data_IF_439878480846
#
_entry.id   IF_439878480846
#
_cell.length_a   1.000
_cell.length_b   1.000
_cell.length_c   1.000
_cell.angle_alpha   90.00
_cell.angle_beta   90.00
_cell.angle_gamma   90.00
#
_symmetry.space_group_name_H-M   'P 1'
#
loop_
_entity.id
_entity.type
_entity.pdbx_description
1 polymer ?
#
# COMPACT_ATOMS: atom_id res chain seq x y z
N UNK A 1 40.41 -40.55 21.06
CA UNK A 1 40.60 -42.03 21.81
C UNK A 1 39.14 -41.16 23.03
N UNK A 2 37.91 -41.88 23.12
CA UNK A 2 37.51 -42.23 23.93
C UNK A 2 36.17 -41.68 23.60
N UNK A 3 35.54 -43.33 23.39
CA UNK A 3 33.88 -43.59 23.65
C UNK A 3 33.26 -43.30 24.59
N UNK A 4 31.88 -43.31 25.18
CA UNK A 4 31.05 -44.19 25.51
C UNK A 4 29.91 -43.41 26.21
N UNK A 5 28.82 -43.65 25.12
CA UNK A 5 27.49 -44.47 24.81
C UNK A 5 26.51 -44.84 25.53
N UNK A 6 25.60 -45.01 25.43
CA UNK A 6 23.89 -45.75 25.92
C UNK A 6 23.44 -45.19 27.33
N UNK A 7 22.52 -45.05 27.26
CA UNK A 7 21.18 -45.88 27.82
C UNK A 7 20.29 -45.32 27.47
N UNK A 8 19.07 -46.39 26.69
CA UNK A 8 17.69 -46.36 26.31
C UNK A 8 17.06 -47.10 27.86
N UNK A 9 15.69 -46.52 28.13
CA UNK A 9 14.71 -47.44 29.44
C UNK A 9 13.81 -47.49 28.69
N UNK A 10 13.00 -48.21 28.08
CA UNK A 10 12.15 -48.85 27.66
C UNK A 10 10.75 -49.41 29.30
N UNK A 11 9.46 -49.56 29.15
CA UNK A 11 8.75 -50.06 29.09
C UNK A 11 7.80 -49.76 30.90
N UNK A 12 6.28 -49.35 30.80
CA UNK A 12 5.83 -50.65 31.01
C UNK A 12 4.04 -49.80 30.51
N UNK A 13 3.53 -50.91 29.79
CA UNK A 13 2.12 -51.52 30.14
C UNK A 13 1.13 -51.06 31.04
N UNK A 14 -0.08 -50.93 31.32
CA UNK A 14 -1.12 -51.50 31.66
C UNK A 14 -2.41 -50.89 31.11
N UNK A 15 -3.21 -51.89 30.42
CA UNK A 15 -4.90 -51.76 30.62
C UNK A 15 -5.22 -52.00 31.33
N UNK A 16 -6.53 -51.43 31.44
CA UNK A 16 -8.15 -52.51 32.35
C UNK A 16 -9.14 -51.71 31.90
N UNK A 17 -9.25 -52.64 31.09
CA UNK A 17 -10.84 -52.60 30.99
C UNK A 17 -12.22 -52.40 32.15
N UNK A 18 -13.46 -51.97 31.85
CA UNK A 18 -14.95 -52.38 31.95
C UNK A 18 -15.72 -51.42 31.90
N UNK A 19 -16.50 -51.20 30.87
CA UNK A 19 -17.73 -51.69 30.64
C UNK A 19 -19.18 -51.34 31.70
N UNK A 20 -19.85 -50.16 31.54
CA UNK A 20 -21.30 -51.01 31.90
C UNK A 20 -22.40 -50.22 30.79
N UNK A 21 -23.17 -50.71 29.88
CA UNK A 21 -24.39 -50.06 29.50
C UNK A 21 -25.42 -49.78 30.62
N UNK A 22 -26.00 -48.74 30.65
CA UNK A 22 -27.72 -48.95 30.66
C UNK A 22 -28.47 -47.94 29.87
N UNK A 23 -29.47 -48.93 28.76
CA UNK A 23 -30.42 -47.55 28.11
C UNK A 23 -31.28 -47.23 29.05
N UNK A 24 -31.91 -46.13 29.12
CA UNK A 24 -32.98 -45.80 29.14
C UNK A 24 -33.94 -44.47 28.43
N UNK A 25 -34.54 -44.48 27.12
CA UNK A 25 -35.25 -44.15 26.86
C UNK A 25 -35.11 -42.19 26.86
N UNK A 26 -35.65 -42.15 25.52
CA UNK A 26 -36.36 -40.88 25.04
C UNK A 26 -37.57 -40.32 25.56
N UNK A 27 -38.63 -39.43 25.51
CA UNK A 27 -39.21 -38.90 24.78
C UNK A 27 -38.82 -37.79 23.50
N UNK A 28 -39.80 -37.90 22.54
CA UNK A 28 -39.88 -37.23 21.25
C UNK A 28 -40.48 -35.50 21.79
N UNK A 29 -39.93 -34.66 20.88
CA UNK A 29 -40.50 -33.01 20.77
C UNK A 29 -41.10 -32.09 21.56
N UNK A 30 -41.12 -30.78 21.32
CA UNK A 30 -41.62 -30.62 19.74
C UNK A 30 -40.57 -29.24 19.67
N UNK A 31 -40.17 -29.12 18.02
CA UNK A 31 -39.40 -27.58 17.78
C UNK A 31 -39.95 -26.71 17.93
N UNK A 32 -39.52 -25.44 18.58
CA UNK A 32 -40.06 -24.12 18.48
C UNK A 32 -40.06 -23.93 16.60
N UNK A 33 -41.22 -22.92 16.56
CA UNK A 33 -41.72 -22.02 15.34
C UNK A 33 -40.28 -21.25 15.18
N UNK A 34 -40.05 -21.32 13.70
CA UNK A 34 -38.67 -20.48 13.15
C UNK A 34 -39.20 -19.28 13.30
N UNK A 35 -38.64 -18.02 14.32
CA UNK A 35 -39.40 -16.61 14.02
C UNK A 35 -38.39 -16.45 13.22
N UNK A 36 -39.22 -15.33 11.80
CA UNK A 36 -38.67 -14.69 11.35
C UNK A 36 -38.55 -13.68 11.52
N UNK A 37 -36.79 -13.14 12.26
CA UNK A 37 -36.93 -11.73 12.36
C UNK A 37 -36.96 -10.76 11.19
N UNK A 38 -37.98 -9.30 11.86
CA UNK A 38 -38.16 -8.69 10.79
C UNK A 38 -36.82 -7.99 10.19
N UNK A 39 -37.21 -7.79 8.98
CA UNK A 39 -35.42 -7.23 7.89
C UNK A 39 -35.58 -6.04 8.89
N UNK A 40 -34.33 -5.12 9.48
CA UNK A 40 -33.78 -4.29 9.83
C UNK A 40 -34.22 -3.12 8.60
N UNK A 41 -34.85 -1.92 8.79
CA UNK A 41 -34.82 -0.79 7.56
C UNK A 41 -33.58 -0.48 7.14
N UNK A 42 -33.27 -0.37 6.04
CA UNK A 42 -31.95 0.00 5.27
C UNK A 42 -31.35 1.44 5.78
N UNK A 43 -30.61 1.73 6.58
CA UNK A 43 -30.20 3.36 6.68
C UNK A 43 -29.85 3.96 5.33
N UNK A 44 -31.02 5.25 5.27
CA UNK A 44 -30.23 5.80 4.38
C UNK A 44 -28.44 5.94 4.33
N UNK A 45 -27.75 6.10 2.96
CA UNK A 45 -26.38 6.18 2.67
C UNK A 45 -26.39 7.79 3.22
N UNK A 46 -25.13 7.99 3.69
CA UNK A 46 -24.97 8.75 4.36
C UNK A 46 -24.73 10.64 3.00
N UNK A 47 -25.59 11.18 3.12
CA UNK A 47 -25.62 12.33 2.21
C UNK A 47 -23.89 12.95 2.23
N UNK A 48 -23.97 13.00 0.92
CA UNK A 48 -22.48 13.71 0.50
C UNK A 48 -22.06 15.33 1.18
N UNK A 49 -21.55 15.17 2.46
CA UNK A 49 -20.99 16.56 2.46
C UNK A 49 -20.49 17.22 2.13
N UNK A 50 -20.83 18.12 1.06
CA UNK A 50 -19.83 19.41 0.46
C UNK A 50 -18.93 19.91 1.46
N UNK A 51 -17.65 19.17 1.37
CA UNK A 51 -16.45 19.92 2.33
C UNK A 51 -16.08 21.04 1.55
N UNK A 52 -15.57 22.12 1.95
CA UNK A 52 -15.59 23.21 1.46
C UNK A 52 -14.17 22.90 0.33
N UNK A 53 -15.06 23.73 -0.94
CA UNK A 53 -14.07 23.35 -2.09
C UNK A 53 -12.67 25.03 -2.62
N UNK A 54 -11.64 23.65 -1.87
CA UNK A 54 -10.45 23.82 -2.16
C UNK A 54 -10.47 24.82 -3.35
N UNK A 55 -9.68 26.35 -3.19
CA UNK A 55 -9.71 27.20 -4.71
C UNK A 55 -9.43 26.28 -5.72
N UNK A 56 -9.84 26.29 -6.60
CA UNK A 56 -10.18 25.79 -8.23
C UNK A 56 -8.42 26.76 -8.78
N UNK A 57 -7.25 25.97 -8.71
CA UNK A 57 -6.00 26.39 -9.44
C UNK A 57 -6.49 26.77 -10.79
N UNK A 58 -5.97 27.81 -10.97
CA UNK A 58 -6.29 27.58 -12.68
C UNK A 58 -5.40 26.77 -13.62
N UNK A 59 -6.77 26.15 -14.67
CA UNK A 59 -6.77 24.90 -15.43
C UNK A 59 -5.91 25.11 -16.20
N UNK A 60 -4.80 26.65 -16.77
CA UNK A 60 -4.48 27.11 -18.34
C UNK A 60 -2.85 26.92 -18.13
N UNK A 61 -1.94 26.09 -17.40
CA UNK A 61 -1.00 25.96 -17.30
C UNK A 61 -0.23 24.22 -16.86
N UNK A 62 -0.74 23.66 -18.02
CA UNK A 62 -0.38 22.24 -17.86
C UNK A 62 0.85 22.49 -19.46
N UNK A 63 1.66 21.88 -18.87
CA UNK A 63 2.65 21.35 -20.41
C UNK A 63 2.04 20.29 -21.08
N UNK A 64 2.29 20.49 -22.87
CA UNK A 64 1.36 19.56 -23.74
C UNK A 64 1.67 18.21 -23.27
N UNK A 65 0.10 17.49 -23.42
CA UNK A 65 0.43 15.57 -22.87
C UNK A 65 1.90 15.30 -23.61
N UNK A 66 2.76 14.81 -22.80
CA UNK A 66 3.56 14.12 -23.23
C UNK A 66 5.20 14.18 -23.16
N UNK A 67 4.95 15.48 -22.61
CA UNK A 67 6.48 15.75 -21.72
C UNK A 67 7.21 15.75 -20.52
N UNK A 68 7.67 14.28 -20.32
CA UNK A 68 8.11 13.98 -19.27
C UNK A 68 8.79 15.54 -18.17
N UNK A 69 8.69 15.70 -17.11
CA UNK A 69 9.41 16.67 -16.16
C UNK A 69 10.97 16.40 -16.46
N UNK A 70 11.37 17.11 -16.58
CA UNK A 70 13.05 16.72 -16.13
C UNK A 70 13.56 16.23 -14.92
N UNK A 71 14.06 15.25 -14.52
CA UNK A 71 14.55 14.39 -13.83
C UNK A 71 14.98 15.72 -12.42
N UNK A 72 15.11 15.78 -11.56
CA UNK A 72 15.96 16.76 -10.86
C UNK A 72 17.11 15.81 -10.19
N UNK A 73 18.47 16.45 -10.52
CA UNK A 73 19.41 15.72 -9.76
C UNK A 73 19.59 15.96 -8.40
N UNK A 74 19.62 14.98 -7.44
CA UNK A 74 19.81 15.11 -5.88
C UNK A 74 20.64 14.91 -5.30
N UNK A 75 21.26 15.05 -4.26
CA UNK A 75 22.27 14.76 -3.55
C UNK A 75 21.80 13.84 -1.87
N UNK A 76 22.56 14.47 -1.26
CA UNK A 76 22.68 13.32 0.01
C UNK A 76 20.73 13.62 0.81
N UNK A 77 20.19 14.71 0.06
CA UNK A 77 19.06 15.41 0.63
C UNK A 77 18.13 14.06 0.39
N UNK A 78 18.00 13.31 0.04
CA UNK A 78 17.40 11.25 -0.57
C UNK A 78 17.95 10.66 -0.08
N UNK A 79 18.87 10.90 1.07
CA UNK A 79 19.57 9.54 2.32
C UNK A 79 18.13 9.23 2.61
N UNK A 80 17.12 10.19 3.73
CA UNK A 80 16.15 9.79 4.20
C UNK A 80 15.23 8.78 3.51
N UNK A 81 15.27 8.56 2.48
CA UNK A 81 14.46 7.81 1.13
C UNK A 81 14.57 6.22 1.68
N UNK A 82 15.80 6.40 1.93
CA UNK A 82 16.23 5.22 1.82
C UNK A 82 16.78 4.78 3.39
N UNK A 83 16.76 5.77 4.34
CA UNK A 83 17.30 4.97 5.75
C UNK A 83 16.26 4.86 6.61
N UNK A 84 15.25 6.09 6.43
CA UNK A 84 13.87 6.37 7.07
C UNK A 84 12.90 4.47 7.41
N UNK A 85 13.10 4.87 8.81
CA UNK A 85 12.40 3.44 9.18
C UNK A 85 10.95 3.23 9.17
N UNK A 86 10.39 2.39 8.30
CA UNK A 86 9.19 2.17 7.92
C UNK A 86 8.55 1.04 8.38
N UNK A 87 7.63 0.60 8.40
CA UNK A 87 6.78 -0.80 8.15
C UNK A 87 5.93 -1.30 7.10
N UNK A 88 6.18 -2.38 6.72
CA UNK A 88 5.46 -3.45 5.55
C UNK A 88 3.58 -3.59 5.89
N UNK A 89 2.97 -3.44 5.36
CA UNK A 89 1.54 -3.06 5.74
C UNK A 89 1.77 -3.76 6.67
N UNK A 90 2.46 -5.31 7.07
CA UNK A 90 1.70 -6.73 7.85
C UNK A 90 2.51 -6.32 9.23
N UNK A 91 3.28 -4.60 9.23
CA UNK A 91 3.69 -4.22 10.53
C UNK A 91 5.55 -4.73 10.49
N UNK A 92 5.90 -5.63 9.69
CA UNK A 92 7.35 -5.73 9.76
C UNK A 92 8.28 -4.70 9.69
N UNK A 93 8.90 -4.40 10.35
CA UNK A 93 10.00 -3.26 10.34
C UNK A 93 10.82 -3.72 8.90
N UNK A 94 11.37 -2.49 8.22
CA UNK A 94 11.79 -2.50 7.16
C UNK A 94 12.06 -1.16 6.53
N UNK A 95 12.80 -0.66 5.67
CA UNK A 95 13.74 0.21 4.96
C UNK A 95 12.99 0.09 3.36
N UNK A 96 13.26 1.64 2.33
CA UNK A 96 13.37 1.45 1.14
C UNK A 96 15.20 0.97 0.91
N UNK A 97 16.07 0.88 1.73
CA UNK A 97 17.37 0.11 0.76
C UNK A 97 16.73 -1.21 0.80
N UNK A 98 16.12 -1.89 1.45
CA UNK A 98 15.95 -3.47 0.22
C UNK A 98 15.28 -3.33 -0.81
N UNK A 99 15.46 -2.30 -1.43
CA UNK A 99 14.89 -1.62 -2.90
C UNK A 99 16.35 -0.64 -3.64
N UNK A 100 17.58 -0.38 -2.93
CA UNK A 100 18.51 -0.06 -3.42
C UNK A 100 18.58 -0.68 -4.88
N UNK A 101 19.23 -0.42 -6.18
CA UNK A 101 19.60 -0.85 -7.03
C UNK A 101 18.62 -0.85 -8.42
N UNK A 102 16.84 -0.62 -7.72
CA UNK A 102 15.93 -0.60 -8.18
C UNK A 102 15.59 0.73 -8.61
N UNK A 103 14.62 1.23 -9.63
CA UNK A 103 14.08 2.01 -9.81
C UNK A 103 13.05 2.20 -9.57
N UNK A 104 12.04 3.08 -8.71
CA UNK A 104 11.46 3.16 -7.30
C UNK A 104 10.23 4.02 -7.92
N UNK A 105 9.16 3.66 -8.20
CA UNK A 105 7.91 4.69 -8.30
C UNK A 105 6.86 5.18 -6.64
N UNK A 106 8.02 5.57 -5.94
CA UNK A 106 6.89 6.11 -4.42
C UNK A 106 5.54 6.65 -4.71
N UNK A 107 4.30 6.33 -4.18
CA UNK A 107 2.94 6.78 -4.49
C UNK A 107 2.10 6.87 -3.05
N UNK A 108 1.22 7.74 -2.65
CA UNK A 108 0.71 7.97 -1.86
C UNK A 108 -1.27 7.97 -2.18
N UNK A 109 -1.11 6.40 -1.93
CA UNK A 109 -2.48 5.66 -2.02
C UNK A 109 -4.25 5.80 -1.36
N UNK A 110 -4.62 5.75 -1.50
CA UNK A 110 -5.94 5.72 -1.13
C UNK A 110 -7.13 4.60 -1.12
N UNK A 111 -8.06 4.10 -1.02
CA UNK A 111 -8.91 2.74 -1.06
C UNK A 111 -10.08 3.73 -1.64
N UNK A 112 -10.45 5.07 -1.10
CA UNK A 112 -11.67 5.84 -1.25
C UNK A 112 -11.62 6.73 -2.16
N UNK A 113 -10.71 7.13 -3.13
CA UNK A 113 -10.42 8.14 -3.52
C UNK A 113 -11.04 7.97 -5.02
N UNK A 114 -11.27 9.52 -5.70
CA UNK A 114 -11.52 9.10 -7.06
C UNK A 114 -10.70 8.51 -8.31
N UNK A 115 -9.23 9.31 -7.40
CA UNK A 115 -8.09 8.45 -8.34
C UNK A 115 -7.88 7.08 -8.15
N UNK A 116 -9.06 5.99 -7.28
CA UNK A 116 -8.18 4.91 -6.83
C UNK A 116 -8.45 4.12 -8.37
N UNK A 117 -8.55 4.03 -8.91
CA UNK A 117 -8.54 3.36 -10.71
C UNK A 117 -7.53 3.27 -11.22
N UNK A 118 -6.31 4.13 -10.80
CA UNK A 118 -4.90 4.56 -11.03
C UNK A 118 -4.07 2.80 -10.45
N UNK A 119 -4.82 2.09 -9.49
CA UNK A 119 -4.07 1.09 -9.18
C UNK A 119 -3.80 0.14 -10.03
N UNK A 120 -4.80 -0.23 -11.22
CA UNK A 120 -4.69 -0.70 -11.86
C UNK A 120 -3.44 -0.81 -12.89
N UNK A 121 -3.60 0.74 -13.54
CA UNK A 121 -2.44 0.74 -14.47
C UNK A 121 -0.84 1.26 -13.26
N UNK A 122 -1.20 1.22 -12.27
CA UNK A 122 0.50 1.30 -11.41
C UNK A 122 0.96 -0.30 -11.07
N UNK A 123 -0.35 -1.39 -11.28
CA UNK A 123 -0.22 -2.69 -11.25
C UNK A 123 0.90 -3.34 -13.02
N UNK A 124 -0.05 -2.26 -13.67
CA UNK A 124 0.24 -2.69 -15.28
C UNK A 124 1.70 -2.44 -15.42
N UNK A 125 2.44 -0.94 -14.87
CA UNK A 125 3.59 -0.66 -14.79
C UNK A 125 4.76 -1.89 -13.80
N UNK A 126 4.09 -2.36 -12.51
CA UNK A 126 4.58 -3.51 -12.24
C UNK A 126 4.96 -4.37 -12.90
N UNK A 127 3.99 -5.25 -13.27
CA UNK A 127 4.09 -6.09 -14.11
C UNK A 127 5.31 -6.20 -15.18
N UNK A 128 4.70 -5.28 -16.19
CA UNK A 128 6.10 -4.42 -17.23
C UNK A 128 7.11 -4.58 -16.82
N UNK A 129 7.57 -3.70 -16.07
CA UNK A 129 8.65 -3.34 -15.53
C UNK A 129 9.81 -3.97 -14.53
N UNK A 130 9.24 -4.89 -13.79
CA UNK A 130 9.53 -5.39 -12.01
C UNK A 130 11.17 -6.31 -12.92
N UNK A 131 10.77 -7.03 -13.85
CA UNK A 131 11.86 -8.01 -14.76
C UNK A 131 13.09 -6.94 -14.56
N UNK A 132 13.24 -5.17 -14.77
CA UNK A 132 14.02 -4.55 -15.54
C UNK A 132 14.29 -3.92 -14.58
N UNK A 133 13.84 -4.23 -13.49
CA UNK A 133 14.76 -3.01 -11.63
C UNK A 133 13.77 -2.28 -11.44
N UNK A 134 12.47 -2.55 -11.68
CA UNK A 134 11.30 -1.42 -11.22
C UNK A 134 10.60 -1.72 -10.05
N UNK A 135 9.97 -1.18 -9.49
CA UNK A 135 9.19 -1.68 -8.57
C UNK A 135 8.22 0.23 -8.20
N UNK A 136 7.30 -0.04 -8.03
CA UNK A 136 5.88 0.39 -7.55
C UNK A 136 5.81 0.94 -5.76
N UNK A 137 5.91 1.49 -5.19
CA UNK A 137 5.95 1.72 -3.68
C UNK A 137 4.86 2.44 -3.12
N UNK A 138 3.89 1.63 -2.70
CA UNK A 138 2.24 2.58 -1.97
C UNK A 138 2.51 3.00 -1.00
N UNK A 139 1.91 4.01 -0.20
CA UNK A 139 2.08 4.64 1.26
C UNK A 139 0.47 5.00 1.36
N UNK A 140 -0.03 4.05 2.26
CA UNK A 140 -1.68 4.27 2.61
C UNK A 140 -1.68 6.36 3.26
N UNK A 141 -2.29 6.82 2.98
CA UNK A 141 -2.44 8.02 3.84
C UNK A 141 -4.07 8.74 3.62
N UNK A 142 -4.30 8.91 4.61
CA UNK A 142 -5.61 9.30 5.39
C UNK A 142 -6.19 11.10 5.15
N UNK A 143 -5.12 11.92 4.41
CA UNK A 143 -5.37 13.14 4.92
C UNK A 143 -5.64 13.72 3.93
N UNK A 144 -6.22 13.20 2.94
CA UNK A 144 -6.85 13.35 2.11
C UNK A 144 -8.55 13.21 2.34
N UNK A 145 -9.49 14.17 2.92
CA UNK A 145 -10.96 13.88 2.40
C UNK A 145 -10.88 12.28 3.30
N UNK A 146 -10.11 12.10 4.43
CA UNK A 146 -10.10 10.81 4.61
C UNK A 146 -10.07 9.41 3.57
N UNK A 147 -9.92 9.71 2.92
CA UNK A 147 -10.33 8.27 1.76
C UNK A 147 -9.04 7.40 2.20
N UNK A 148 -8.93 6.74 3.16
CA UNK A 148 -7.79 5.90 3.30
C UNK A 148 -8.57 5.54 5.01
N UNK A 149 -9.52 5.16 5.34
CA UNK A 149 -9.80 5.17 6.96
C UNK A 149 -9.56 3.64 6.91
N UNK A 150 -9.60 2.53 6.28
CA UNK A 150 -9.31 1.14 6.69
C UNK A 150 -8.37 1.32 7.28
N UNK A 151 -8.16 -0.35 8.06
CA UNK A 151 -6.67 -0.72 9.14
C UNK A 151 -5.90 -1.34 7.21
N UNK A 152 -5.01 -1.58 7.90
CA UNK A 152 -3.84 -2.48 7.43
C UNK A 152 -3.93 -3.76 7.10
N UNK A 153 -5.45 -4.83 7.46
CA UNK A 153 -6.26 -5.73 6.51
C UNK A 153 -6.85 -5.21 5.78
N UNK A 154 -7.91 -4.76 6.23
CA UNK A 154 -8.63 -3.88 5.40
C UNK A 154 -7.92 -3.41 3.99
N UNK A 155 -6.69 -2.50 4.14
CA UNK A 155 -6.02 -2.08 2.92
C UNK A 155 -5.52 -3.41 2.01
N UNK A 156 -4.91 -4.52 2.58
CA UNK A 156 -4.18 -5.08 1.63
C UNK A 156 -5.37 -6.23 1.25
N UNK A 157 -6.62 -6.25 1.65
CA UNK A 157 -7.49 -7.10 1.40
C UNK A 157 -7.93 -6.24 0.01
N UNK A 158 -8.32 -5.10 0.39
CA UNK A 158 -9.23 -4.21 -0.86
C UNK A 158 -7.80 -4.22 -2.08
N UNK A 159 -6.62 -3.88 -1.88
CA UNK A 159 -5.40 -3.75 -2.98
C UNK A 159 -5.43 -5.30 -3.72
N UNK A 160 -5.37 -6.81 -2.36
CA UNK A 160 -5.46 -7.69 -3.67
C UNK A 160 -6.98 -8.21 -4.25
N UNK A 161 -7.64 -7.60 -3.93
CA UNK A 161 -9.00 -8.24 -4.11
C UNK A 161 -9.46 -7.52 -5.31
N UNK A 162 -9.32 -6.53 -5.29
CA UNK A 162 -10.05 -5.36 -6.33
C UNK A 162 -8.80 -5.14 -7.12
N UNK A 163 -7.64 -5.32 -7.20
CA UNK A 163 -6.57 -4.43 -7.93
C UNK A 163 -5.74 -5.82 -8.58
N UNK A 164 -5.51 -6.82 -7.58
CA UNK A 164 -4.48 -7.92 -7.90
C UNK A 164 -3.03 -7.19 -7.41
N UNK A 165 -2.90 -6.32 -6.41
CA UNK A 165 -1.22 -5.47 -6.76
C UNK A 165 -1.05 -6.40 -6.05
N UNK A 166 0.46 -6.45 -6.58
CA UNK A 166 1.53 -7.75 -6.46
C UNK A 166 3.12 -6.63 -5.74
N UNK A 167 2.90 -5.16 -6.37
CA UNK A 167 4.27 -4.06 -5.22
C UNK A 167 3.57 -3.96 -3.99
N UNK A 168 4.63 -3.69 -3.27
CA UNK A 168 4.84 -3.60 -1.95
C UNK A 168 3.77 -2.48 -1.52
N UNK A 169 3.00 -2.51 -0.66
CA UNK A 169 2.53 -1.42 0.44
C UNK A 169 3.15 -1.45 1.76
N UNK A 170 3.20 -0.06 2.15
CA UNK A 170 3.91 0.15 3.59
C UNK A 170 2.63 0.35 4.34
N UNK A 171 3.22 0.46 5.60
CA UNK A 171 1.83 1.49 6.78
C UNK A 171 1.30 2.62 6.45
N UNK A 172 0.29 3.13 7.09
CA UNK A 172 -0.20 4.57 6.80
C UNK A 172 0.45 5.00 7.45
N UNK A 173 0.66 6.09 6.56
CA UNK A 173 1.79 7.52 6.83
C UNK A 173 1.04 8.60 6.37
N UNK A 174 1.81 9.67 7.80
CA UNK A 174 1.24 11.23 6.75
C UNK A 174 2.36 11.75 5.69
N UNK A 175 1.56 12.30 4.63
CA UNK A 175 2.82 13.19 3.46
C UNK A 175 2.75 14.38 4.25
N UNK A 176 1.99 14.99 4.82
CA UNK A 176 2.08 16.85 4.67
C UNK A 176 2.07 16.73 6.85
N UNK A 177 2.33 18.47 6.79
CA UNK A 177 2.06 18.92 8.06
C UNK A 177 3.54 18.39 9.10
N UNK A 178 2.92 18.18 10.05
CA UNK A 178 4.29 18.57 11.17
C UNK A 178 4.70 16.76 11.59
N UNK A 179 3.55 16.00 11.15
CA UNK A 179 4.16 14.51 11.42
C UNK A 179 4.50 14.05 9.77
N UNK A 180 5.02 14.71 9.14
CA UNK A 180 5.51 14.39 7.69
C UNK A 180 6.55 13.48 7.79
N UNK A 181 5.92 12.03 6.88
CA UNK A 181 7.22 11.04 7.42
C UNK A 181 8.54 11.41 6.69
N UNK A 182 10.01 10.98 6.74
CA UNK A 182 10.84 11.82 6.66
C UNK A 182 11.35 11.55 5.10
N UNK A 183 10.87 10.25 4.63
CA UNK A 183 10.64 9.89 3.18
C UNK A 183 10.06 11.07 2.23
N UNK A 184 9.12 11.90 2.64
CA UNK A 184 8.11 12.55 2.08
C UNK A 184 8.83 14.06 2.56
N UNK A 185 9.68 14.23 4.00
CA UNK A 185 10.02 15.25 3.46
C UNK A 185 11.03 15.84 2.65
N UNK A 186 12.15 14.63 2.33
CA UNK A 186 12.85 14.52 1.29
C UNK A 186 12.27 14.97 -0.30
N UNK A 187 10.97 14.33 -0.07
CA UNK A 187 10.38 14.58 -1.69
C UNK A 187 10.22 15.75 -2.15
N UNK A 188 8.95 16.52 -0.77
CA UNK A 188 8.17 17.16 -1.02
C UNK A 188 9.00 18.58 -1.29
N UNK A 189 10.41 19.03 -1.52
CA UNK A 189 11.38 20.13 -2.35
C UNK A 189 11.14 19.93 -3.39
N UNK A 190 10.65 18.69 -3.88
CA UNK A 190 10.90 18.65 -5.73
C UNK A 190 9.93 18.88 -6.28
N UNK A 191 10.33 19.82 -7.24
CA UNK A 191 9.34 20.31 -8.65
C UNK A 191 8.70 19.43 -9.37
N UNK A 192 7.21 19.72 -9.49
CA UNK A 192 6.96 18.85 -10.75
C UNK A 192 7.27 19.47 -12.07
N UNK A 193 6.66 19.51 -13.36
CA UNK A 193 6.85 19.82 -14.81
C UNK A 193 6.07 20.98 -14.95
N UNK A 194 5.32 21.71 -13.96
CA UNK A 194 4.82 22.63 -13.81
C UNK A 194 5.18 23.78 -12.81
N UNK A 195 6.66 23.04 -12.20
CA UNK A 195 7.61 23.80 -11.12
C UNK A 195 7.02 24.19 -10.14
N UNK A 196 5.78 23.07 -9.34
CA UNK A 196 5.12 23.07 -8.56
C UNK A 196 5.96 22.22 -7.29
N UNK A 197 6.19 22.83 -6.07
CA UNK A 197 6.95 22.00 -5.12
C UNK A 197 6.36 21.97 -3.53
N UNK A 198 7.03 21.70 -2.82
CA UNK A 198 5.84 22.16 -1.41
C UNK A 198 4.90 20.75 -1.27
N UNK A 199 4.13 20.78 -0.10
CA UNK A 199 3.09 19.97 0.20
C UNK A 199 2.58 18.74 -0.66
N UNK A 200 2.07 17.70 -0.67
CA UNK A 200 1.46 16.59 -1.75
C UNK A 200 0.02 16.86 -1.40
N UNK A 201 -0.46 17.18 -3.12
CA UNK A 201 -1.36 17.49 -3.11
C UNK A 201 -2.71 17.37 -3.28
N UNK A 202 -2.98 15.61 -3.23
CA UNK A 202 -3.87 14.75 -3.27
C UNK A 202 -3.53 13.36 -3.41
N UNK A 203 -4.05 12.06 -3.31
CA UNK A 203 -4.01 11.03 -2.88
C UNK A 203 -3.28 10.88 -4.84
N UNK A 204 -2.42 10.31 -5.02
CA UNK A 204 -1.79 9.76 -5.90
C UNK A 204 -1.10 10.14 -6.43
N UNK A 205 -0.12 11.42 -5.71
CA UNK A 205 1.21 11.89 -6.00
C UNK A 205 1.92 11.05 -6.68
N UNK A 206 3.18 11.00 -6.90
CA UNK A 206 3.54 9.96 -7.52
C UNK A 206 5.49 10.78 -7.82
N UNK A 207 6.23 9.78 -7.65
CA UNK A 207 7.81 10.17 -7.36
C UNK A 207 8.46 9.13 -7.89
N UNK A 208 9.25 9.31 -9.46
CA UNK A 208 10.12 8.24 -9.97
C UNK A 208 11.42 8.31 -9.50
N UNK A 209 11.99 7.79 -8.58
CA UNK A 209 13.29 7.96 -8.05
C UNK A 209 14.48 6.58 -9.19
N UNK A 210 15.67 7.23 -9.62
CA UNK A 210 16.08 6.11 -10.79
C UNK A 210 17.04 5.28 -9.79
N UNK A 211 17.74 4.22 -10.10
CA UNK A 211 17.87 2.97 -9.81
C UNK A 211 19.22 3.39 -8.95
N UNK A 212 19.96 4.47 -9.18
CA UNK A 212 21.24 4.82 -8.47
C UNK A 212 20.75 5.83 -7.27
N UNK A 213 19.57 6.21 -7.46
CA UNK A 213 19.34 7.46 -6.40
C UNK A 213 19.21 8.66 -6.72
N UNK A 214 19.63 9.08 -7.47
CA UNK A 214 20.61 10.31 -7.42
C UNK A 214 19.48 11.16 -8.41
N UNK A 215 18.55 10.53 -8.93
CA UNK A 215 17.56 11.73 -9.86
C UNK A 215 15.95 11.42 -9.51
N UNK A 216 14.91 12.45 -8.96
CA UNK A 216 13.37 12.31 -9.31
C UNK A 216 13.00 12.98 -9.92
N UNK A 217 11.71 12.47 -10.64
CA UNK A 217 11.04 13.48 -11.32
C UNK A 217 9.44 13.06 -10.70
N UNK A 218 8.74 14.07 -10.28
CA UNK A 218 7.72 14.21 -9.52
C UNK A 218 6.50 14.71 -10.84
N UNK A 219 5.33 13.64 -10.23
CA UNK A 219 3.70 13.49 -10.91
C UNK A 219 2.74 14.31 -10.52
N UNK A 220 1.97 15.23 -10.42
CA UNK A 220 0.85 15.53 -10.05
C UNK A 220 -0.31 14.42 -9.86
N UNK A 221 -1.09 14.21 -9.14
CA UNK A 221 -2.00 13.06 -8.76
C UNK A 221 -2.97 12.95 -10.30
N UNK A 222 -3.05 14.04 -11.27
CA UNK A 222 -3.97 14.21 -12.26
C UNK A 222 -3.41 13.26 -13.54
N UNK A 223 -1.52 13.27 -13.24
CA UNK A 223 -1.17 12.38 -14.29
C UNK A 223 -1.27 11.02 -13.90
N UNK A 224 -1.70 10.62 -15.03
CA UNK A 224 -2.16 8.89 -14.84
C UNK A 224 -0.68 8.07 -14.94
N UNK A 225 -0.89 6.97 -14.00
CA UNK A 225 0.74 5.84 -14.44
C UNK A 225 1.05 5.73 -16.16
N UNK A 226 -0.35 4.85 -17.19
CA UNK A 226 0.16 5.44 -18.36
C UNK A 226 0.64 6.42 -18.93
N UNK A 227 0.28 7.72 -18.83
CA UNK A 227 0.44 8.99 -19.73
C UNK A 227 2.62 8.53 -20.23
N UNK A 228 2.39 8.88 -20.86
CA UNK A 228 4.04 8.83 -22.05
C UNK A 228 5.26 9.59 -21.55
N UNK A 229 4.94 10.49 -20.82
CA UNK A 229 5.48 11.11 -19.54
C UNK A 229 5.79 10.53 -18.65
N UNK A 230 5.18 9.70 -18.21
CA UNK A 230 5.47 8.70 -16.49
C UNK A 230 6.44 7.39 -17.11
N UNK A 231 5.91 7.00 -18.14
CA UNK A 231 6.74 5.87 -18.49
C UNK A 231 8.00 6.38 -19.24
N UNK A 232 8.33 7.28 -19.86
CA UNK A 232 9.33 7.81 -20.24
C UNK A 232 10.30 7.80 -19.15
N UNK A 233 9.71 8.77 -17.79
CA UNK A 233 10.47 8.56 -16.66
C UNK A 233 10.88 7.39 -16.27
N UNK A 234 9.91 6.36 -16.07
CA UNK A 234 10.09 5.11 -15.94
C UNK A 234 11.39 4.46 -16.48
N UNK A 235 11.25 4.77 -17.60
CA UNK A 235 12.18 3.56 -18.65
C UNK A 235 13.79 4.26 -18.18
N UNK A 236 13.50 5.83 -18.40
CA UNK A 236 14.88 6.77 -17.80
C UNK A 236 15.51 6.57 -16.34
N UNK A 237 14.65 5.69 -15.44
CA UNK A 237 15.47 5.54 -14.52
C UNK A 237 15.71 4.32 -13.53
N UNK A 238 15.89 3.19 -15.08
CA UNK A 238 16.00 1.97 -14.82
C UNK A 238 17.02 1.47 -14.41
N UNK A 239 17.85 0.40 -14.11
CA UNK A 239 19.28 0.39 -14.01
C UNK A 239 19.80 -0.10 -15.48
N UNK A 240 20.98 0.33 -15.61
CA UNK A 240 21.78 0.04 -16.38
C UNK A 240 22.60 -0.67 -16.49
#
# INVERSE_FOLDING_TARGET
>A
MKKLAFAAAVLGFAACSKTNQDASTAPKDPTPPTATAPAAPAEPAPAVVKGPQAAASDPGNLPPAGTAPAPVAVGKELDPIWTAQLKTLKGEPTTLAAYKGKALMLVNVASKCGNTPQYSTLEALQKKYAAKGFTVVGFPCNQFGNQEPGTAEEIQTFCATNYGITFPIMEKIDVNGDTRHPIYKALTPIADAAGKNGDIRWNFEKFVVSADGKKVTRFSPKVKPEDPAVIAAVEAALPH
#
